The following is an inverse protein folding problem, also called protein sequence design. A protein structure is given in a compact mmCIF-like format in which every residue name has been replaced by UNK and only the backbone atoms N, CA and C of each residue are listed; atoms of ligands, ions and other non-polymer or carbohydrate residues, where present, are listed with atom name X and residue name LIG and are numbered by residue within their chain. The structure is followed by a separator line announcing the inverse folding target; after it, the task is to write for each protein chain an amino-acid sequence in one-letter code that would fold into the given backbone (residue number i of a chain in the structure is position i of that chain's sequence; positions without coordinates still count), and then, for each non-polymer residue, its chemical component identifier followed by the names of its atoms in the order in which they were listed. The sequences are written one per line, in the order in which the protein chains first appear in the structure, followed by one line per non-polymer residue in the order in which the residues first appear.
data_IF_150118589647
#
_entry.id   IF_150118589647
#
_cell.length_a   1.000
_cell.length_b   1.000
_cell.length_c   1.000
_cell.angle_alpha   90.00
_cell.angle_beta   90.00
_cell.angle_gamma   90.00
#
_symmetry.space_group_name_H-M   'P 1'
#
loop_
_entity.id
_entity.type
_entity.pdbx_description
1 polymer ?
#
# COMPACT_ATOMS: atom_id res chain seq x y z
N UNK A 1 -6.19 2.74 17.88
CA UNK A 1 -6.74 4.14 18.40
C UNK A 1 -5.64 4.70 19.39
N UNK A 2 -5.50 4.03 20.52
CA UNK A 2 -4.19 4.22 21.37
C UNK A 2 -3.28 4.27 20.92
N UNK A 3 -2.49 3.68 19.68
CA UNK A 3 -1.21 3.68 18.80
C UNK A 3 -1.27 5.29 17.94
N UNK A 4 -2.25 5.56 17.55
CA UNK A 4 -2.21 6.44 17.21
C UNK A 4 -2.58 7.90 17.92
N UNK A 5 -2.89 7.79 19.54
CA UNK A 5 -3.29 9.04 20.34
C UNK A 5 -1.07 9.10 21.25
N UNK A 6 -0.63 7.95 20.86
CA UNK A 6 0.56 7.81 21.54
C UNK A 6 1.32 8.41 20.27
N UNK A 7 1.29 8.45 18.97
CA UNK A 7 2.24 8.77 18.02
C UNK A 7 1.40 10.26 17.78
N UNK A 8 0.57 10.69 17.71
CA UNK A 8 0.28 11.69 17.67
C UNK A 8 1.07 13.03 18.74
N UNK A 9 1.17 12.27 19.74
CA UNK A 9 1.78 12.67 21.05
C UNK A 9 3.59 12.94 20.93
N UNK A 10 3.75 12.11 19.93
CA UNK A 10 5.25 11.97 19.61
C UNK A 10 6.18 12.61 18.37
N UNK A 11 5.20 13.45 17.85
CA UNK A 11 5.04 14.47 16.61
C UNK A 11 5.48 13.43 15.09
N UNK A 12 4.92 12.22 15.47
CA UNK A 12 4.74 10.94 14.37
C UNK A 12 3.72 11.13 13.37
N UNK A 13 2.85 11.85 13.37
CA UNK A 13 1.75 11.89 12.46
C UNK A 13 2.16 12.50 11.00
N UNK A 14 3.21 12.10 10.64
CA UNK A 14 3.39 12.26 9.22
C UNK A 14 2.12 11.92 8.21
N UNK A 15 2.44 12.89 6.81
CA UNK A 15 1.60 12.65 5.84
C UNK A 15 1.40 11.10 5.09
N UNK A 16 2.08 9.82 5.86
CA UNK A 16 2.13 9.02 4.93
C UNK A 16 1.32 8.09 5.96
N UNK A 17 1.66 8.28 7.45
CA UNK A 17 0.85 7.66 8.41
C UNK A 17 -0.67 8.46 8.78
N UNK A 18 -1.21 9.13 8.08
CA UNK A 18 -2.06 9.69 8.29
C UNK A 18 -2.93 9.06 6.63
N UNK A 19 -2.23 8.87 5.31
CA UNK A 19 -3.03 8.17 4.55
C UNK A 19 -2.94 6.76 4.98
N UNK A 20 -2.05 6.12 5.33
CA UNK A 20 -2.34 4.21 6.29
C UNK A 20 -3.41 4.84 7.33
N UNK A 21 -3.82 5.50 8.63
CA UNK A 21 -5.22 5.62 9.02
C UNK A 21 -6.13 5.54 8.13
N UNK A 22 -5.82 6.53 7.01
CA UNK A 22 -7.01 6.72 6.31
C UNK A 22 -7.57 5.16 5.35
N UNK A 23 -6.54 4.54 5.04
CA UNK A 23 -6.72 3.19 4.25
C UNK A 23 -6.51 2.23 4.89
N UNK A 24 -6.95 2.25 6.23
CA UNK A 24 -7.21 1.40 6.95
C UNK A 24 -8.34 1.45 7.69
N UNK A 25 -8.58 2.57 7.76
CA UNK A 25 -10.34 3.01 8.13
C UNK A 25 -11.32 2.60 7.25
N UNK A 26 -10.63 3.15 6.02
CA UNK A 26 -12.05 2.82 4.71
C UNK A 26 -11.93 1.23 4.40
N UNK A 27 -10.79 0.61 4.86
CA UNK A 27 -10.33 -1.04 4.76
C UNK A 27 -11.72 -1.49 5.90
N UNK A 28 -11.97 -1.07 6.73
CA UNK A 28 -12.40 -1.40 8.15
C UNK A 28 -14.19 -1.41 7.78
N UNK A 29 -14.57 -0.65 7.32
CA UNK A 29 -15.70 -0.35 6.82
C UNK A 29 -16.17 -0.91 5.75
N UNK A 30 -15.55 -1.11 5.11
CA UNK A 30 -15.41 -2.29 4.02
C UNK A 30 -15.95 -3.71 4.49
N UNK A 31 -15.10 -3.97 5.22
CA UNK A 31 -15.10 -5.45 6.01
C UNK A 31 -16.52 -5.36 7.01
N UNK A 32 -16.67 -4.24 7.20
CA UNK A 32 -17.96 -4.35 8.10
C UNK A 32 -19.18 -4.70 7.44
N UNK A 33 -18.98 -3.53 6.09
CA UNK A 33 -20.56 -3.54 5.28
C UNK A 33 -20.11 -4.97 4.55
N UNK A 34 -19.16 -5.80 4.16
CA UNK A 34 -19.26 -7.10 3.55
C UNK A 34 -20.12 -8.32 4.73
N UNK A 35 -19.57 -7.75 6.12
CA UNK A 35 -20.55 -8.97 7.10
C UNK A 35 -21.20 -8.70 6.83
N UNK A 36 -22.13 -7.59 6.86
CA UNK A 36 -23.96 -7.07 6.92
C UNK A 36 -24.23 -7.97 5.45
N UNK A 37 -23.71 -7.67 4.69
CA UNK A 37 -24.26 -8.61 2.98
C UNK A 37 -23.87 -10.00 3.09
N UNK A 38 -23.10 -10.37 3.51
CA UNK A 38 -22.96 -11.85 3.79
C UNK A 38 -23.99 -12.43 5.40
N UNK A 39 -24.07 -11.97 5.88
CA UNK A 39 -24.77 -12.14 6.64
C UNK A 39 -26.31 -12.01 6.69
N UNK A 40 -26.93 -11.44 5.89
CA UNK A 40 -28.02 -11.11 5.14
C UNK A 40 -28.14 -12.26 4.20
N UNK A 41 -27.46 -12.30 3.73
CA UNK A 41 -27.61 -13.74 2.67
C UNK A 41 -27.84 -15.05 3.31
N UNK A 42 -26.91 -15.23 4.51
CA UNK A 42 -26.99 -16.43 4.88
C UNK A 42 -28.20 -16.67 5.54
N UNK A 43 -29.01 -15.80 6.11
CA UNK A 43 -29.88 -15.82 7.18
C UNK A 43 -31.75 -15.52 6.19
N UNK A 44 -31.27 -14.93 5.10
CA UNK A 44 -32.88 -14.76 4.14
C UNK A 44 -32.42 -15.66 2.53
N UNK A 45 -31.30 -15.88 2.42
CA UNK A 45 -31.12 -16.53 1.07
C UNK A 45 -30.83 -15.25 -0.16
N UNK A 46 -30.96 -14.26 0.09
CA UNK A 46 -31.01 -13.36 -0.55
C UNK A 46 -30.07 -12.80 -1.08
N UNK A 47 -29.43 -11.91 -2.09
CA UNK A 47 -28.45 -11.50 -2.42
C UNK A 47 -28.54 -9.67 -2.27
N UNK A 48 -27.92 -8.89 -1.81
CA UNK A 48 -28.13 -7.95 -1.84
C UNK A 48 -27.04 -7.19 -2.68
N UNK A 49 -27.01 -7.14 -3.94
CA UNK A 49 -25.97 -6.89 -5.11
C UNK A 49 -25.07 -5.73 -4.90
N UNK A 50 -25.77 -4.39 -4.31
CA UNK A 50 -25.42 -3.24 -4.52
C UNK A 50 -24.67 -2.54 -3.05
N UNK A 51 -25.07 -3.91 -1.90
CA UNK A 51 -24.03 -3.46 -1.46
C UNK A 51 -22.73 -4.52 -1.34
N UNK A 52 -22.50 -5.10 -1.76
CA UNK A 52 -21.62 -5.93 -2.31
C UNK A 52 -20.36 -4.99 -2.42
N UNK A 53 -20.84 -4.77 -4.37
CA UNK A 53 -20.44 -3.87 -4.80
C UNK A 53 -19.97 -2.45 -3.93
N UNK A 54 -20.48 -1.92 -3.69
CA UNK A 54 -20.30 -0.97 -2.32
C UNK A 54 -18.91 -1.37 -1.74
N UNK A 55 -18.79 -2.65 -1.37
CA UNK A 55 -17.99 -3.16 -0.18
C UNK A 55 -16.64 -3.16 -0.70
N UNK A 56 -16.72 -3.73 -2.15
CA UNK A 56 -15.99 -4.01 -3.18
C UNK A 56 -15.10 -2.79 -3.82
N UNK A 57 -15.49 -2.05 -3.80
CA UNK A 57 -15.28 -0.22 -4.25
C UNK A 57 -14.53 0.16 -3.10
N UNK A 58 -15.07 0.35 -1.62
CA UNK A 58 -14.55 0.74 -0.86
C UNK A 58 -12.80 -0.28 -0.59
N UNK A 59 -13.25 -1.35 -0.50
CA UNK A 59 -12.02 -2.57 -0.70
C UNK A 59 -10.87 -1.84 -1.40
N UNK A 60 -11.22 -1.86 -2.48
CA UNK A 60 -10.10 -1.11 -4.04
C UNK A 60 -9.60 -0.34 -3.80
N UNK A 61 -10.85 0.89 -2.73
CA UNK A 61 -10.30 2.73 -2.99
C UNK A 61 -8.92 2.27 -1.91
N UNK A 62 -9.27 1.83 -0.44
CA UNK A 62 -7.79 1.48 0.89
C UNK A 62 -6.86 0.45 -0.15
N UNK A 63 -6.80 -0.46 -0.87
CA UNK A 63 -5.90 -0.84 -1.74
C UNK A 63 -4.78 0.12 -2.54
N UNK A 64 -5.53 1.30 -3.26
CA UNK A 64 -4.90 2.06 -3.87
C UNK A 64 -4.26 3.12 -2.82
N UNK A 65 -4.85 3.41 -2.08
CA UNK A 65 -4.19 4.47 -0.84
C UNK A 65 -3.13 3.96 -0.37
N UNK A 66 -3.69 2.15 0.04
CA UNK A 66 -2.02 1.87 1.06
C UNK A 66 -0.78 1.65 -0.58
N UNK A 67 -1.23 0.94 -1.66
CA UNK A 67 -0.10 0.81 -2.69
C UNK A 67 0.93 2.72 -2.99
N UNK A 68 -0.05 3.53 -3.04
CA UNK A 68 0.12 5.31 -3.21
C UNK A 68 1.51 5.29 -1.59
N UNK A 69 0.46 4.86 -1.03
CA UNK A 69 1.63 4.88 0.58
C UNK A 69 2.39 4.21 0.53
N UNK A 70 2.64 3.20 0.45
CA UNK A 70 4.09 2.40 0.09
C UNK A 70 5.11 2.47 -0.98
N UNK A 71 4.66 3.68 -2.02
CA UNK A 71 5.48 3.81 -3.43
C UNK A 71 6.14 4.76 -2.55
N UNK A 72 5.48 6.00 -1.91
CA UNK A 72 5.80 7.38 -1.12
C UNK A 72 7.26 6.97 -0.10
N UNK A 73 6.59 6.04 0.59
CA UNK A 73 7.77 5.55 1.52
C UNK A 73 8.85 5.22 0.95
N UNK A 74 8.76 4.25 -0.04
CA UNK A 74 9.48 3.74 -0.95
C UNK A 74 10.47 4.61 -1.79
N UNK A 75 10.22 6.17 -1.78
CA UNK A 75 10.89 7.30 -2.30
C UNK A 75 11.74 7.72 -1.01
N UNK A 76 11.11 7.84 0.33
CA UNK A 76 11.80 8.20 1.29
C UNK A 76 10.78 9.27 1.52
N UNK A 77 9.46 9.24 1.22
CA UNK A 77 8.84 10.62 1.05
C UNK A 77 8.58 10.58 2.65
N UNK A 78 8.67 11.61 3.38
CA UNK A 78 8.17 11.48 5.09
C UNK A 78 9.62 10.76 5.82
N UNK A 79 10.23 9.85 5.25
CA UNK A 79 11.05 8.96 6.08
C UNK A 79 12.73 9.97 6.06
N UNK A 80 12.92 10.54 5.00
CA UNK A 80 14.16 10.56 4.49
C UNK A 80 14.00 12.10 3.40
N UNK A 81 13.15 12.24 3.04
CA UNK A 81 12.96 13.45 2.55
C UNK A 81 11.23 14.07 3.04
N UNK A 82 11.44 15.61 3.00
CA UNK A 82 10.20 16.26 3.67
C UNK A 82 8.94 16.34 2.35
N UNK A 83 10.27 16.83 1.00
CA UNK A 83 9.40 17.27 0.05
C UNK A 83 9.76 15.75 -1.78
N UNK A 84 9.13 15.70 -2.05
CA UNK A 84 9.20 15.51 -3.51
C UNK A 84 9.49 16.16 -4.72
N UNK A 85 9.79 15.99 -5.76
CA UNK A 85 10.40 16.95 -7.14
C UNK A 85 8.79 16.12 -7.42
N UNK A 86 8.37 17.38 -8.45
CA UNK A 86 6.95 17.86 -9.28
C UNK A 86 6.84 16.51 -10.21
N UNK A 87 8.35 16.21 -10.63
CA UNK A 87 8.27 15.43 -11.78
C UNK A 87 8.04 13.96 -10.97
N UNK A 88 8.33 13.82 -10.16
CA UNK A 88 8.12 12.25 -9.38
C UNK A 88 6.47 12.22 -8.79
N UNK A 89 5.92 13.60 -8.21
CA UNK A 89 5.12 13.58 -8.05
C UNK A 89 3.47 13.50 -9.16
N UNK A 90 3.87 14.61 -10.25
CA UNK A 90 3.17 13.61 -11.72
C UNK A 90 2.88 12.62 -11.87
N UNK A 91 4.31 11.95 -11.88
CA UNK A 91 4.77 10.54 -12.47
C UNK A 91 3.57 9.47 -11.39
N UNK A 92 3.69 10.03 -10.11
CA UNK A 92 2.64 8.82 -9.85
C UNK A 92 1.20 9.19 -9.30
N UNK A 93 0.91 10.38 -9.71
CA UNK A 93 -0.64 11.05 -10.22
C UNK A 93 -0.60 10.04 -11.13
N UNK A 94 -0.33 10.22 -12.26
CA UNK A 94 -0.42 9.52 -13.64
C UNK A 94 -0.83 7.77 -13.52
N UNK A 95 0.22 6.92 -12.89
CA UNK A 95 -0.01 5.85 -12.12
C UNK A 95 -1.35 5.56 -11.53
N UNK A 96 -1.73 6.92 -10.50
CA UNK A 96 -2.76 5.97 -9.55
C UNK A 96 -3.94 6.67 -10.39
N UNK A 97 -4.62 7.31 -11.50
CA UNK A 97 -5.32 7.60 -12.00
C UNK A 97 -5.15 6.80 -13.25
N UNK A 98 -4.30 5.93 -13.80
CA UNK A 98 -4.35 4.78 -14.71
C UNK A 98 -5.14 3.17 -13.81
N UNK A 99 -4.59 3.16 -12.66
CA UNK A 99 -4.90 2.36 -11.35
C UNK A 99 -6.42 2.43 -11.46
N UNK A 100 -6.90 3.61 -11.23
CA UNK A 100 -8.39 3.88 -10.95
C UNK A 100 -9.01 3.90 -12.16
N UNK A 101 -8.78 4.24 -13.13
CA UNK A 101 -9.47 3.84 -14.60
C UNK A 101 -9.19 2.10 -14.76
N UNK A 102 -8.86 1.64 -14.65
CA UNK A 102 -8.10 0.71 -14.90
C UNK A 102 -9.62 -0.26 -14.02
N UNK A 103 -9.66 0.04 -12.93
CA UNK A 103 -10.65 -0.56 -11.85
C UNK A 103 -11.86 -0.34 -11.98
N UNK A 104 -12.25 1.07 -12.43
CA UNK A 104 -13.56 1.85 -12.82
C UNK A 104 -14.05 1.05 -14.04
N UNK A 105 -13.12 0.34 -14.93
CA UNK A 105 -13.53 -0.68 -16.41
C UNK A 105 -13.65 -2.03 -15.46
N UNK A 106 -12.98 -2.59 -15.05
CA UNK A 106 -13.55 -3.67 -14.06
C UNK A 106 -14.95 -3.97 -13.48
N UNK A 107 -15.35 -2.94 -12.44
CA UNK A 107 -16.29 -3.05 -12.23
C UNK A 107 -17.88 -2.83 -13.21
N UNK A 108 -17.06 -2.31 -14.71
CA UNK A 108 -18.33 -1.65 -15.47
C UNK A 108 -18.19 -3.27 -15.90
N UNK A 109 -17.23 -3.91 -16.45
CA UNK A 109 -17.14 -5.28 -16.89
C UNK A 109 -17.90 -6.64 -16.55
N UNK A 110 -17.88 -6.41 -15.03
CA UNK A 110 -18.26 -7.58 -13.78
C UNK A 110 -19.65 -6.89 -14.41
N UNK A 111 -20.16 -5.68 -14.06
CA UNK A 111 -21.89 -5.30 -13.97
C UNK A 111 -22.48 -5.63 -15.18
N UNK A 112 -21.64 -5.76 -16.76
CA UNK A 112 -22.30 -5.85 -18.08
C UNK A 112 -21.93 -6.88 -18.66
N UNK A 113 -21.26 -7.52 -18.53
CA UNK A 113 -20.68 -8.75 -19.26
C UNK A 113 -20.07 -10.01 -18.47
N UNK A 114 -20.62 -10.14 -17.32
CA UNK A 114 -20.75 -11.50 -16.33
C UNK A 114 -22.24 -11.72 -15.85
N UNK A 115 -22.87 -12.99 -17.00
CA UNK A 115 -23.89 -14.09 -16.12
C UNK A 115 -23.99 -13.96 -15.08
N UNK A 116 -24.82 -13.81 -14.23
CA UNK A 116 -25.43 -14.14 -12.60
C UNK A 116 -25.38 -15.58 -12.74
N UNK A 117 -25.71 -16.68 -13.57
CA UNK A 117 -25.68 -17.76 -13.86
C UNK A 117 -24.36 -18.61 -13.24
N UNK A 118 -23.22 -17.92 -13.44
CA UNK A 118 -21.79 -18.40 -13.98
C UNK A 118 -21.19 -18.09 -12.36
N UNK A 119 -20.45 -19.05 -11.56
CA UNK A 119 -19.28 -18.31 -10.59
C UNK A 119 -18.46 -18.12 -11.40
N UNK A 120 -18.08 -16.76 -11.75
CA UNK A 120 -17.06 -16.64 -12.50
C UNK A 120 -15.77 -15.80 -12.00
N UNK A 121 -14.83 -15.74 -12.02
CA UNK A 121 -14.00 -15.47 -11.25
C UNK A 121 -13.33 -13.98 -11.79
N UNK A 122 -13.32 -12.91 -11.06
CA UNK A 122 -13.10 -11.50 -11.76
C UNK A 122 -11.73 -11.37 -12.42
N UNK A 123 -10.73 -11.79 -11.72
CA UNK A 123 -9.56 -12.25 -12.13
C UNK A 123 -9.11 -12.77 -13.95
N UNK A 124 -10.20 -13.54 -14.05
CA UNK A 124 -10.31 -14.46 -15.47
C UNK A 124 -10.54 -14.22 -16.54
N UNK A 125 -10.86 -12.68 -16.00
CA UNK A 125 -11.09 -11.55 -17.41
C UNK A 125 -10.27 -11.07 -17.69
N UNK A 126 -10.28 -10.38 -19.21
CA UNK A 126 -9.10 -9.29 -19.36
C UNK A 126 -8.81 -8.01 -18.43
N UNK A 127 -10.02 -7.41 -18.10
CA UNK A 127 -9.37 -5.98 -17.29
C UNK A 127 -8.66 -7.05 -16.11
N UNK A 128 -8.99 -7.88 -15.46
CA UNK A 128 -8.60 -9.01 -14.24
C UNK A 128 -6.74 -8.98 -14.72
N UNK A 129 -6.75 -9.65 -16.07
CA UNK A 129 -4.98 -9.72 -16.08
C UNK A 129 -4.43 -8.09 -16.31
N UNK A 130 -5.30 -7.16 -16.70
CA UNK A 130 -4.93 -5.98 -16.32
C UNK A 130 -4.51 -5.36 -15.39
N UNK A 131 -5.27 -5.56 -14.43
CA UNK A 131 -5.01 -5.00 -12.87
C UNK A 131 -3.70 -5.89 -12.25
N UNK A 132 -3.59 -6.78 -12.64
CA UNK A 132 -2.34 -8.00 -11.99
C UNK A 132 -1.07 -7.54 -12.58
N UNK A 133 -1.59 -7.18 -14.05
CA UNK A 133 -0.17 -6.58 -14.76
C UNK A 133 0.22 -5.25 -13.82
N UNK A 134 -1.16 -3.88 -13.65
CA UNK A 134 -0.60 -2.74 -12.88
C UNK A 134 0.04 -2.94 -11.21
N UNK A 135 -0.53 -4.01 -11.17
CA UNK A 135 0.52 -4.28 -9.43
C UNK A 135 1.54 -4.46 -9.87
N UNK A 136 2.12 -5.22 -10.18
CA UNK A 136 3.56 -5.52 -11.27
C UNK A 136 4.29 -4.79 -11.65
N UNK A 137 3.64 -3.54 -12.56
CA UNK A 137 4.30 -2.24 -12.41
C UNK A 137 4.74 -2.18 -11.34
N UNK A 138 3.58 -1.64 -10.64
CA UNK A 138 3.45 -0.91 -9.29
C UNK A 138 4.34 -1.56 -8.31
N UNK A 139 5.16 -2.65 -8.46
CA UNK A 139 5.74 -3.22 -7.62
C UNK A 139 7.80 -3.13 -8.35
N UNK A 140 8.03 -3.57 -9.34
CA UNK A 140 8.72 -2.93 -9.87
C UNK A 140 8.90 -1.55 -9.83
N UNK A 141 8.44 -0.47 -9.66
CA UNK A 141 8.86 0.87 -9.33
C UNK A 141 8.90 0.67 -8.10
N UNK A 142 7.44 0.45 -6.87
CA UNK A 142 8.38 0.03 -5.49
C UNK A 142 9.70 -0.05 -5.35
N UNK A 143 9.83 -1.61 -5.91
CA UNK A 143 11.55 -1.84 -5.62
C UNK A 143 12.77 -1.12 -5.96
N UNK A 144 12.30 -0.74 -7.71
CA UNK A 144 13.64 0.41 -8.26
C UNK A 144 13.57 1.79 -6.87
N UNK A 145 12.44 2.49 -6.74
CA UNK A 145 12.41 3.07 -5.14
C UNK A 145 13.24 2.99 -4.89
N UNK A 146 12.51 1.80 -3.87
CA UNK A 146 13.15 1.19 -2.67
C UNK A 146 14.72 0.85 -2.24
N UNK A 147 15.19 0.09 -3.28
CA UNK A 147 16.66 0.55 -3.70
C UNK A 147 17.04 1.48 -4.19
N UNK A 148 16.74 2.32 -4.40
CA UNK A 148 17.48 3.83 -4.75
C UNK A 148 17.57 4.39 -3.74
N UNK A 149 16.51 4.31 -2.56
CA UNK A 149 16.70 5.14 -1.43
C UNK A 149 17.56 4.40 -0.15
N UNK A 150 17.94 3.43 -0.49
CA UNK A 150 18.84 2.40 0.20
C UNK A 150 20.31 2.52 -0.06
N UNK A 151 20.57 2.55 -1.52
CA UNK A 151 21.63 3.23 -1.60
C UNK A 151 22.22 4.06 -1.40
N UNK A 152 21.43 5.24 -1.37
CA UNK A 152 21.73 6.89 -0.68
C UNK A 152 22.03 7.37 0.72
N UNK A 153 21.28 6.71 1.38
CA UNK A 153 20.42 6.86 2.46
C UNK A 153 20.98 5.58 3.41
N UNK A 154 22.23 5.19 3.66
CA UNK A 154 22.60 4.21 4.56
C UNK A 154 22.47 4.37 6.20
N UNK A 155 21.87 5.68 6.76
CA UNK A 155 21.67 5.65 8.26
C UNK A 155 20.22 4.85 8.24
N UNK A 156 19.74 4.50 7.27
CA UNK A 156 17.69 3.96 7.67
C UNK A 156 18.05 2.68 6.85
N UNK A 157 19.41 1.77 6.44
CA UNK A 157 19.56 0.61 6.03
C UNK A 157 18.38 -0.35 6.72
N UNK A 158 18.50 -0.46 7.47
CA UNK A 158 17.28 -1.86 8.53
C UNK A 158 16.07 -1.52 7.90
N UNK A 159 15.23 -0.18 8.52
CA UNK A 159 13.81 0.19 8.02
C UNK A 159 13.92 -0.09 6.36
N UNK A 160 15.02 0.21 5.55
CA UNK A 160 14.60 0.12 4.33
C UNK A 160 14.97 -1.64 3.93
N UNK A 161 15.73 -2.42 4.37
CA UNK A 161 15.74 -4.12 4.08
C UNK A 161 14.63 -4.70 4.74
N UNK A 162 14.22 -4.05 6.14
CA UNK A 162 12.71 -5.30 6.14
C UNK A 162 11.48 -4.58 5.79
N UNK A 163 11.71 -3.15 5.10
CA UNK A 163 10.40 -2.79 4.59
C UNK A 163 10.51 -3.41 3.35
N UNK A 164 11.39 -3.41 2.76
CA UNK A 164 11.86 -3.95 1.07
C UNK A 164 10.89 -5.58 0.89
N UNK A 165 11.77 -6.47 1.95
CA UNK A 165 11.83 -7.62 2.03
C UNK A 165 10.12 -8.21 2.35
N UNK A 166 9.68 -7.51 3.10
CA UNK A 166 8.32 -8.02 3.87
C UNK A 166 7.06 -7.34 2.68
N UNK A 167 6.87 -6.25 2.24
CA UNK A 167 6.59 -5.49 1.08
C UNK A 167 6.73 -6.74 -0.58
N UNK A 168 7.88 -7.19 -0.55
CA UNK A 168 7.45 -7.63 -1.95
C UNK A 168 7.17 -9.02 -1.89
N UNK A 169 7.02 -9.44 -0.89
CA UNK A 169 6.40 -10.89 -0.66
C UNK A 169 5.03 -10.20 -0.60
N UNK A 170 4.17 -9.02 -0.04
CA UNK A 170 2.97 -8.88 0.08
C UNK A 170 2.26 -8.37 -1.18
N UNK A 171 3.26 -7.59 -2.40
CA UNK A 171 2.81 -7.77 -3.92
C UNK A 171 2.64 -8.78 -4.41
N UNK A 172 3.72 -9.90 -4.61
CA UNK A 172 3.50 -11.30 -4.95
C UNK A 172 2.51 -11.87 -4.51
N UNK A 173 2.08 -11.64 -3.15
CA UNK A 173 0.82 -12.71 -2.67
C UNK A 173 -0.12 -12.45 -3.41
N UNK A 174 -1.09 -11.49 -4.01
CA UNK A 174 -2.11 -11.17 -4.90
C UNK A 174 -1.90 -12.48 -6.38
N UNK A 175 -0.64 -11.62 -7.07
CA UNK A 175 -0.45 -12.21 -8.45
C UNK A 175 -0.43 -13.98 -8.03
N UNK A 176 -0.15 -14.27 -6.99
CA UNK A 176 0.10 -15.72 -6.55
C UNK A 176 -0.93 -16.60 -6.57
N UNK A 177 -1.75 -15.81 -5.65
CA UNK A 177 -3.17 -16.15 -5.02
C UNK A 177 -3.86 -16.47 -6.45
N UNK A 178 -4.13 -15.22 -7.61
CA UNK A 178 -4.53 -15.59 -8.98
C UNK A 178 -3.93 -16.60 -9.68
N UNK A 179 -2.78 -16.97 -9.65
CA UNK A 179 -2.68 -18.18 -10.29
C UNK A 179 -2.85 -19.59 -9.75
N UNK A 180 -3.00 -19.71 -8.45
CA UNK A 180 -3.19 -20.69 -7.79
C UNK A 180 -5.39 -20.88 -7.80
N UNK A 181 -5.85 -19.68 -7.74
CA UNK A 181 -6.91 -19.83 -8.16
C UNK A 181 -7.66 -20.52 -9.77
N UNK A 182 -6.62 -20.10 -10.57
CA UNK A 182 -6.88 -20.64 -11.80
C UNK A 182 -6.76 -21.77 -12.56
N UNK A 183 -5.33 -22.32 -11.33
CA UNK A 183 -5.01 -23.68 -11.95
C UNK A 183 -5.35 -24.59 -10.82
N UNK A 184 -5.78 -24.70 -9.72
CA UNK A 184 -5.74 -25.36 -8.24
C UNK A 184 -7.41 -25.55 -7.88
N UNK A 185 -7.69 -24.32 -8.37
CA UNK A 185 -9.36 -24.80 -7.26
C UNK A 185 -10.35 -24.73 -8.63
N UNK A 186 -11.47 -25.11 -8.21
CA UNK A 186 -13.04 -25.52 -8.93
C UNK A 186 -13.49 -24.03 -8.83
N UNK A 187 -14.16 -23.55 -9.98
CA UNK A 187 -15.24 -22.91 -9.90
C UNK A 187 -16.35 -22.34 -9.32
N UNK A 188 -16.40 -23.38 -8.15
CA UNK A 188 -17.96 -23.02 -7.70
C UNK A 188 -17.30 -22.92 -5.81
N UNK A 189 -16.41 -22.98 -5.46
CA UNK A 189 -15.74 -22.94 -4.55
C UNK A 189 -14.62 -21.30 -4.59
N UNK A 190 -14.16 -21.24 -5.70
CA UNK A 190 -13.04 -20.07 -6.08
C UNK A 190 -13.34 -19.07 -5.61
N UNK A 191 -14.70 -17.73 -5.78
CA UNK A 191 -14.72 -16.72 -5.69
C UNK A 191 -14.94 -16.59 -4.43
N UNK A 192 -15.07 -17.32 -3.26
CA UNK A 192 -15.41 -17.23 -1.68
C UNK A 192 -14.29 -17.60 -0.88
N UNK A 193 -13.20 -18.51 -1.44
CA UNK A 193 -12.11 -18.73 -0.86
C UNK A 193 -11.19 -17.81 -1.43
N UNK A 194 -11.14 -17.66 -2.86
CA UNK A 194 -9.86 -16.44 -2.68
C UNK A 194 -10.09 -15.03 -2.15
N UNK A 195 -11.20 -14.75 -2.00
CA UNK A 195 -11.81 -13.22 -1.87
C UNK A 195 -11.30 -13.37 -0.17
N UNK A 196 -11.66 -14.60 0.74
CA UNK A 196 -11.33 -14.60 2.33
C UNK A 196 -9.48 -14.28 2.45
N UNK A 197 -8.99 -15.33 1.62
CA UNK A 197 -7.49 -15.06 1.07
C UNK A 197 -6.80 -13.98 0.86
N UNK A 198 -7.66 -13.21 -0.04
CA UNK A 198 -7.11 -11.45 0.01
C UNK A 198 -7.47 -10.32 0.84
N UNK A 199 -8.35 -10.81 1.86
CA UNK A 199 -8.80 -10.09 2.99
C UNK A 199 -7.59 -10.52 3.92
N UNK A 200 -7.44 -11.48 4.08
CA UNK A 200 -6.49 -12.07 4.75
C UNK A 200 -5.31 -11.63 4.65
N UNK A 201 -4.45 -11.31 3.28
CA UNK A 201 -3.28 -10.60 2.87
C UNK A 201 -3.33 -9.17 2.85
N UNK A 202 -4.40 -8.86 2.98
CA UNK A 202 -4.84 -7.17 3.01
C UNK A 202 -4.53 -7.12 4.16
N UNK A 203 -4.96 -7.78 5.74
CA UNK A 203 -4.74 -7.81 7.14
C UNK A 203 -3.73 -8.14 7.39
N UNK A 204 -2.99 -9.04 6.65
CA UNK A 204 -1.15 -9.36 7.42
C UNK A 204 -0.56 -7.86 6.74
N UNK A 205 -0.88 -7.22 5.36
CA UNK A 205 -0.01 -6.11 4.91
C UNK A 205 -0.18 -4.59 5.94
N UNK A 206 -1.35 -4.64 6.33
CA UNK A 206 -1.41 -3.37 7.48
C UNK A 206 -1.05 -3.72 8.62
N UNK A 207 -1.18 -5.16 9.35
CA UNK A 207 -0.37 -5.57 10.68
C UNK A 207 0.96 -5.43 10.15
N UNK A 208 1.54 -5.55 9.33
CA UNK A 208 2.99 -5.65 8.76
C UNK A 208 3.50 -3.74 8.89
N UNK A 209 2.91 -3.01 8.43
CA UNK A 209 2.86 -1.66 8.56
C UNK A 209 2.85 -1.11 9.57
N UNK A 210 1.82 -1.71 10.61
CA UNK A 210 1.82 -1.17 12.21
C UNK A 210 2.66 -1.80 12.92
N UNK A 211 3.54 -2.93 12.74
CA UNK A 211 4.55 -3.63 13.21
C UNK A 211 6.24 -2.61 13.47
N UNK A 212 6.13 -2.24 11.62
CA UNK A 212 7.23 -1.17 11.05
C UNK A 212 6.99 -0.17 11.31
N UNK A 213 5.75 0.65 11.92
CA UNK A 213 5.83 1.58 12.64
C UNK A 213 5.44 2.02 13.93
N UNK A 214 5.74 0.99 14.75
CA UNK A 214 5.50 1.00 16.11
C UNK A 214 6.61 2.05 17.22
N UNK A 215 5.78 2.65 17.82
CA UNK A 215 7.11 3.56 18.35
C UNK A 215 8.63 2.78 19.29
N UNK A 216 7.92 1.77 19.76
CA UNK A 216 9.52 0.84 20.64
C UNK A 216 10.71 0.85 19.66
N UNK A 217 10.35 0.70 17.84
CA UNK A 217 11.77 0.87 17.11
C UNK A 217 11.78 1.88 16.58
N UNK A 218 11.19 2.92 16.76
CA UNK A 218 11.27 4.79 15.84
C UNK A 218 11.84 4.92 16.09
N UNK A 219 13.11 5.45 17.34
CA UNK A 219 14.12 5.79 17.84
C UNK A 219 15.11 6.10 16.78
N UNK A 220 15.17 4.84 16.42
CA UNK A 220 16.76 4.73 15.54
C UNK A 220 16.11 5.09 13.83
N UNK A 221 14.53 4.80 13.59
CA UNK A 221 14.72 5.06 12.28
C UNK A 221 14.01 6.67 12.22
N UNK A 222 13.46 6.99 12.62
CA UNK A 222 12.68 8.39 12.92
C UNK A 222 13.21 9.56 13.86
N UNK A 223 14.11 10.43 13.58
CA UNK A 223 14.60 11.78 14.18
C UNK A 223 13.20 12.19 14.32
N UNK A 224 13.23 12.33 15.92
CA UNK A 224 11.73 12.98 16.31
C UNK A 224 11.64 14.81 16.58
N UNK A 225 13.01 15.01 17.12
CA UNK A 225 13.12 16.73 17.22
C UNK A 225 13.30 17.09 16.43
N UNK A 226 12.60 16.92 15.00
CA UNK A 226 13.07 17.65 13.70
C UNK A 226 11.29 17.64 12.80
N UNK A 227 10.85 18.61 12.36
CA UNK A 227 9.86 18.84 11.64
C UNK A 227 10.16 18.77 10.06
N UNK A 228 8.93 17.51 9.45
CA UNK A 228 9.08 16.96 8.25
C UNK A 228 9.86 18.44 7.57
N UNK A 229 9.18 19.43 7.22
CA UNK A 229 9.91 20.55 6.94
C UNK A 229 11.17 20.85 6.57
N UNK A 230 12.31 20.73 8.04
CA UNK A 230 13.56 20.47 8.25
C UNK A 230 14.30 19.27 7.82
N UNK A 231 13.78 18.25 7.55
CA UNK A 231 14.84 17.27 7.21
C UNK A 231 15.43 16.99 5.93
N UNK A 232 14.44 18.78 5.08
CA UNK A 232 15.52 18.38 3.79
C UNK A 232 16.89 19.63 4.32
N UNK A 233 16.45 20.37 5.20
CA UNK A 233 18.03 21.42 5.71
C UNK A 233 19.03 21.03 6.04
N UNK A 234 18.59 19.98 7.16
CA UNK A 234 19.37 19.01 8.01
C UNK A 234 20.18 17.75 6.89
N UNK A 235 19.65 17.56 6.28
CA UNK A 235 20.78 16.88 4.88
C UNK A 235 21.99 17.66 4.51
N UNK A 236 21.21 18.74 4.03
CA UNK A 236 22.07 19.83 3.48
C UNK A 236 23.12 20.10 3.85
N UNK A 237 22.56 20.52 5.67
CA UNK A 237 23.98 21.41 6.38
C UNK A 237 24.53 19.78 6.92
N UNK A 238 24.46 18.92 7.14
CA UNK A 238 25.82 17.58 7.17
C UNK A 238 26.51 17.48 6.01
N UNK A 239 25.83 17.44 4.57
CA UNK A 239 26.69 17.76 3.31
C UNK A 239 28.35 18.50 3.26
N UNK A 240 27.37 20.04 3.60
CA UNK A 240 28.24 21.02 3.70
C UNK A 240 29.16 20.89 5.14
N UNK A 241 29.08 19.76 6.45
CA UNK A 241 29.49 20.28 7.01
C UNK A 241 30.50 19.10 7.16
N UNK A 242 30.28 17.95 6.11
CA UNK A 242 30.94 16.95 5.90
C UNK A 242 32.00 17.10 5.18
N UNK A 243 32.07 18.13 4.33
CA UNK A 243 32.93 18.58 2.97
C UNK A 243 33.71 19.69 3.55
N UNK A 244 33.45 20.30 4.97
CA UNK A 244 34.19 21.04 5.39
C UNK A 244 35.22 19.84 6.23
N UNK A 245 34.87 19.48 6.79
CA UNK A 245 35.64 18.29 7.71
C UNK A 245 36.86 17.91 6.52
N UNK A 246 36.28 17.39 5.82
CA UNK A 246 37.16 16.62 4.19
C UNK A 246 38.25 17.54 3.80
N UNK A 247 38.24 18.96 3.35
CA UNK A 247 38.90 20.25 3.13
C UNK A 247 39.78 20.75 4.34
N UNK A 248 39.40 20.36 5.75
CA UNK A 248 40.28 20.98 6.61
C UNK A 248 41.24 19.65 7.36
N UNK A 249 41.14 18.80 6.64
CA UNK A 249 41.84 17.44 7.26
C UNK A 249 42.96 17.31 5.81
N UNK A 250 42.71 17.67 5.11
CA UNK A 250 43.83 17.86 3.53
C UNK A 250 44.56 19.02 3.57
N UNK A 251 44.33 20.08 4.80
CA UNK A 251 45.28 21.02 4.48
C UNK A 251 46.41 21.14 6.02
N UNK A 252 46.57 19.76 6.25
CA UNK A 252 47.17 19.80 7.72
C UNK A 252 48.73 18.75 7.25
#
# INVERSE_FOLDING_TARGET
IICAAILRQRQLFHTTYKMYLFALTIWTIHLFIMVIAWGHYGTTGWEITHLEVTARILQTSSNIVFILMLILLAKGYTVVRGRLTNKAVLKITIFINVYIIAMVVMFIWEGVLFDPGLVLYYYESPPGYGMVTIILIGWLWFTKAAVFTLKHYSSKTLFYIAFYTLYTVWFWASPVVVLIAMYAMAKWTREKTVNGVQQFIGFVGHVIFLILTLPHKVNDNFPYHIRTTQIGTMNDGNEYSQADNMYSSSSG
#
